data_IF_044495516626
#
_entry.id   IF_044495516626
#
_cell.length_a   1.000
_cell.length_b   1.000
_cell.length_c   1.000
_cell.angle_alpha   90.00
_cell.angle_beta   90.00
_cell.angle_gamma   90.00
#
_symmetry.space_group_name_H-M   'P 1'
#
loop_
_entity.id
_entity.type
_entity.pdbx_description
1 polymer ?
#
# COMPACT_ATOMS: atom_id res chain seq x y z
N UNK A 1 2.61 -58.84 -47.30
CA UNK A 1 2.68 -56.98 -48.08
C UNK A 1 1.57 -56.26 -46.86
N UNK A 2 2.66 -56.19 -45.86
CA UNK A 2 1.79 -55.37 -44.71
C UNK A 2 2.19 -53.62 -44.71
N UNK A 3 1.03 -52.94 -45.32
CA UNK A 3 1.09 -51.48 -45.50
C UNK A 3 1.07 -50.96 -43.89
N UNK A 4 2.27 -50.02 -43.48
CA UNK A 4 1.75 -49.13 -42.32
C UNK A 4 0.80 -48.13 -42.45
N UNK A 5 -0.26 -48.39 -41.75
CA UNK A 5 -1.05 -46.69 -41.45
C UNK A 5 -0.50 -45.66 -40.90
N UNK A 6 -0.82 -44.45 -41.59
CA UNK A 6 -0.43 -43.54 -40.88
C UNK A 6 -1.29 -42.70 -39.85
N UNK A 7 -1.12 -42.80 -38.64
CA UNK A 7 -1.27 -42.15 -37.49
C UNK A 7 -1.70 -40.57 -37.57
N UNK A 8 -2.84 -40.41 -37.63
CA UNK A 8 -3.75 -38.94 -37.38
C UNK A 8 -2.87 -38.23 -35.70
N UNK A 9 -2.12 -37.46 -35.79
CA UNK A 9 -1.79 -36.62 -34.57
C UNK A 9 -2.79 -35.79 -35.11
N UNK A 10 -3.26 -35.96 -33.72
CA UNK A 10 -4.62 -34.89 -33.20
C UNK A 10 -4.22 -33.00 -32.78
N UNK A 11 -4.51 -32.75 -33.68
CA UNK A 11 -4.03 -31.36 -33.67
C UNK A 11 -4.72 -30.37 -32.32
N UNK A 12 -5.63 -31.20 -31.50
CA UNK A 12 -6.43 -30.64 -31.20
C UNK A 12 -5.84 -30.33 -29.71
N UNK A 13 -4.70 -31.11 -29.16
CA UNK A 13 -3.97 -30.86 -27.48
C UNK A 13 -3.25 -29.72 -27.76
N UNK A 14 -2.67 -28.82 -29.26
CA UNK A 14 -1.98 -27.84 -28.64
C UNK A 14 -2.53 -26.26 -28.89
N UNK A 15 -4.06 -26.27 -29.05
CA UNK A 15 -4.93 -25.39 -29.13
C UNK A 15 -5.62 -25.23 -27.28
N UNK A 16 -6.16 -26.33 -26.52
CA UNK A 16 -6.58 -26.55 -25.44
C UNK A 16 -5.80 -25.90 -24.54
N UNK A 17 -4.41 -26.35 -24.75
CA UNK A 17 -3.28 -25.17 -23.67
C UNK A 17 -2.81 -24.43 -23.82
N UNK A 18 -2.79 -23.54 -25.23
CA UNK A 18 -2.80 -22.62 -25.31
C UNK A 18 -3.78 -21.35 -24.58
N UNK A 19 -5.10 -21.72 -24.98
CA UNK A 19 -6.44 -21.15 -24.12
C UNK A 19 -6.13 -21.18 -22.75
N UNK A 20 -5.52 -22.66 -22.01
CA UNK A 20 -5.61 -22.52 -20.40
C UNK A 20 -4.11 -21.48 -20.05
N UNK A 21 -3.10 -20.99 -20.69
CA UNK A 21 -2.35 -20.64 -20.52
C UNK A 21 -2.57 -18.84 -20.41
N UNK A 22 -3.80 -18.53 -21.15
CA UNK A 22 -4.16 -16.79 -21.19
C UNK A 22 -4.71 -16.67 -19.92
N UNK A 23 -5.97 -17.52 -19.62
CA UNK A 23 -6.77 -17.58 -18.44
C UNK A 23 -5.97 -17.67 -17.04
N UNK A 24 -4.99 -18.13 -16.70
CA UNK A 24 -4.04 -17.67 -15.75
C UNK A 24 -3.05 -16.81 -15.67
N UNK A 25 -3.02 -15.71 -16.78
CA UNK A 25 -2.24 -14.52 -16.51
C UNK A 25 -3.59 -13.32 -16.22
N UNK A 26 -4.93 -13.60 -15.58
CA UNK A 26 -5.78 -12.62 -15.49
C UNK A 26 -5.61 -11.94 -14.15
N UNK A 27 -5.03 -13.04 -12.94
CA UNK A 27 -5.24 -13.03 -11.68
C UNK A 27 -4.24 -11.99 -10.95
N UNK A 28 -3.30 -11.08 -12.20
CA UNK A 28 -1.87 -10.18 -11.30
C UNK A 28 -2.82 -9.15 -11.08
N UNK A 29 -4.36 -8.48 -10.73
CA UNK A 29 -4.36 -7.30 -10.47
C UNK A 29 -4.33 -6.88 -9.06
N UNK A 30 -2.34 -7.37 -8.57
CA UNK A 30 -2.08 -5.96 -8.00
C UNK A 30 -2.31 -4.29 -7.81
N UNK A 31 -3.44 -3.88 -6.73
CA UNK A 31 -3.74 -2.58 -7.58
C UNK A 31 -2.42 -1.89 -6.86
N UNK A 32 -1.55 -1.34 -7.97
CA UNK A 32 -0.43 -0.50 -7.62
C UNK A 32 -0.98 0.28 -6.46
N UNK A 33 0.41 0.52 -5.56
CA UNK A 33 -0.14 1.64 -4.04
C UNK A 33 -0.42 2.80 -4.73
N UNK A 34 -1.06 3.72 -3.88
CA UNK A 34 -1.42 5.19 -4.57
C UNK A 34 -0.34 6.36 -4.58
N UNK A 35 0.16 6.70 -5.47
CA UNK A 35 1.25 7.41 -5.87
C UNK A 35 0.58 8.63 -5.45
N UNK A 36 1.74 9.42 -4.90
CA UNK A 36 1.93 10.98 -3.89
C UNK A 36 2.54 11.65 -4.93
N UNK A 37 2.20 12.06 -6.04
CA UNK A 37 3.20 13.20 -6.90
C UNK A 37 3.86 14.63 -6.44
N UNK A 38 5.36 14.41 -6.54
CA UNK A 38 5.92 15.39 -5.82
C UNK A 38 6.38 14.96 -4.40
N UNK A 39 6.37 13.97 -3.72
CA UNK A 39 6.59 13.74 -2.59
C UNK A 39 7.84 12.58 -2.34
N UNK A 40 7.92 12.61 -1.52
CA UNK A 40 9.81 11.39 -1.83
C UNK A 40 9.43 10.59 -0.03
N UNK A 41 9.37 9.44 -0.35
CA UNK A 41 9.22 8.08 0.49
C UNK A 41 10.48 8.32 1.22
N UNK A 42 11.67 8.37 0.91
CA UNK A 42 12.97 8.53 1.68
C UNK A 42 13.05 9.43 2.69
N UNK A 43 12.45 10.72 2.39
CA UNK A 43 11.89 11.96 3.09
C UNK A 43 11.43 11.77 4.71
N UNK A 44 10.13 11.07 3.88
CA UNK A 44 8.66 10.86 4.85
C UNK A 44 9.49 9.80 5.82
N UNK A 45 10.25 8.47 5.59
CA UNK A 45 11.11 7.81 6.68
C UNK A 45 11.73 9.03 7.76
N UNK A 46 12.71 9.76 7.37
CA UNK A 46 13.52 10.78 8.39
C UNK A 46 12.24 11.45 9.04
N UNK A 47 11.30 12.06 8.39
CA UNK A 47 10.54 12.39 8.78
C UNK A 47 9.38 11.69 9.96
N UNK A 48 8.91 10.84 10.01
CA UNK A 48 8.06 9.82 10.48
C UNK A 48 9.36 9.75 12.13
N UNK A 49 10.75 8.94 11.92
CA UNK A 49 11.66 8.75 12.80
C UNK A 49 12.11 10.45 13.61
N UNK A 50 11.84 11.60 13.00
CA UNK A 50 12.10 12.98 13.26
C UNK A 50 10.82 13.43 14.67
N UNK A 51 9.71 13.18 14.08
CA UNK A 51 8.23 13.62 14.59
C UNK A 51 7.99 12.32 15.22
N UNK A 52 8.44 11.19 15.72
CA UNK A 52 8.65 10.46 16.66
C UNK A 52 7.22 9.42 16.73
N UNK A 53 7.18 9.66 14.94
CA UNK A 53 5.49 8.22 15.08
C UNK A 53 5.87 7.15 15.85
N UNK A 54 6.76 6.23 15.81
CA UNK A 54 7.29 4.89 15.99
C UNK A 54 6.77 4.81 17.61
N UNK A 55 6.64 6.48 18.80
CA UNK A 55 6.07 5.94 19.73
C UNK A 55 5.26 5.54 20.03
N UNK A 56 4.07 6.26 19.72
CA UNK A 56 2.87 5.60 18.93
C UNK A 56 2.28 4.40 18.42
N UNK A 57 3.11 4.58 17.42
CA UNK A 57 2.55 3.49 16.22
C UNK A 57 3.30 2.32 15.92
N UNK A 58 3.68 1.14 15.73
CA UNK A 58 3.90 0.59 14.90
C UNK A 58 4.10 0.77 13.50
N UNK A 59 5.52 0.68 12.90
CA UNK A 59 5.77 1.40 11.55
C UNK A 59 6.89 0.21 11.40
N UNK A 60 6.92 -0.35 9.91
CA UNK A 60 7.71 -1.04 9.05
C UNK A 60 8.57 -0.47 8.45
N UNK A 61 10.06 -0.97 8.65
CA UNK A 61 11.33 -0.49 8.08
C UNK A 61 11.93 0.80 9.03
N UNK A 62 11.13 1.17 10.31
CA UNK A 62 11.58 2.31 10.72
C UNK A 62 12.31 1.83 11.95
N UNK A 63 13.65 1.96 12.42
CA UNK A 63 13.71 1.38 13.84
C UNK A 63 13.12 1.95 15.14
N UNK A 64 12.90 0.65 16.31
CA UNK A 64 12.05 0.72 17.35
C UNK A 64 10.71 1.92 17.01
N UNK A 65 10.04 1.47 16.19
CA UNK A 65 8.58 1.93 15.71
C UNK A 65 7.78 0.82 16.18
N UNK A 66 7.54 0.56 17.46
CA UNK A 66 6.96 -0.50 17.79
C UNK A 66 5.97 -0.51 18.76
N UNK A 67 5.17 0.99 18.62
CA UNK A 67 4.36 1.91 19.55
C UNK A 67 2.82 0.67 19.43
N UNK A 68 2.01 0.83 20.82
CA UNK A 68 0.77 0.50 20.81
C UNK A 68 -0.61 1.32 21.32
N UNK A 69 0.25 2.77 21.35
CA UNK A 69 -0.74 3.68 21.76
C UNK A 69 -1.41 4.30 20.54
N UNK A 70 -1.04 3.96 19.14
CA UNK A 70 -1.63 4.31 18.11
C UNK A 70 -1.82 2.65 17.44
N UNK A 71 -3.15 2.62 16.15
CA UNK A 71 -2.95 1.73 15.37
C UNK A 71 -1.76 1.32 14.26
N UNK A 72 -1.32 -0.26 14.32
CA UNK A 72 -0.32 0.03 13.25
C UNK A 72 -0.73 0.17 12.19
N UNK A 73 0.87 1.04 11.44
CA UNK A 73 0.46 1.72 10.06
C UNK A 73 1.36 0.63 8.98
N UNK A 74 1.58 -0.86 9.77
CA UNK A 74 2.09 -1.86 8.83
C UNK A 74 1.29 -2.01 8.11
N UNK A 75 1.67 -2.45 6.69
CA UNK A 75 0.58 -2.52 5.29
C UNK A 75 -0.74 -1.31 5.40
N UNK A 76 0.13 -0.10 5.32
CA UNK A 76 -0.90 1.15 5.62
C UNK A 76 -1.72 1.20 3.95
N UNK A 77 -1.05 0.96 2.87
CA UNK A 77 -1.67 0.86 1.38
C UNK A 77 -2.72 0.26 1.66
N UNK A 78 -3.17 -1.10 2.24
CA UNK A 78 -4.40 -1.75 2.42
C UNK A 78 -6.02 -1.03 2.91
N UNK A 79 -5.48 0.18 3.58
CA UNK A 79 -6.53 0.97 4.49
C UNK A 79 -7.37 1.39 3.74
N UNK A 80 -8.29 1.51 4.30
CA UNK A 80 -9.72 1.92 3.75
C UNK A 80 -9.85 3.36 4.03
N UNK A 81 -9.88 3.45 5.50
CA UNK A 81 -10.06 4.50 6.28
C UNK A 81 -9.18 4.85 7.47
N UNK A 82 -9.04 6.52 7.33
CA UNK A 82 -8.40 6.82 8.75
C UNK A 82 -9.13 7.60 9.93
N UNK A 83 -8.66 7.04 10.56
CA UNK A 83 -9.49 7.65 12.70
C UNK A 83 -11.14 7.26 12.48
N UNK A 84 -11.33 5.92 11.42
CA UNK A 84 -12.77 5.54 11.01
C UNK A 84 -13.62 6.14 10.44
N UNK A 85 -13.23 7.28 10.11
CA UNK A 85 -14.38 8.25 9.24
C UNK A 85 -13.70 8.64 8.02
N UNK A 86 -12.16 9.05 8.18
CA UNK A 86 -12.06 9.63 6.50
C UNK A 86 -11.27 8.49 5.50
N UNK A 87 -11.68 8.80 4.59
CA UNK A 87 -11.26 8.02 3.42
C UNK A 87 -9.66 8.02 3.23
N UNK A 88 -8.99 6.80 3.47
CA UNK A 88 -7.46 6.59 3.28
C UNK A 88 -7.22 6.81 1.69
N UNK A 89 -7.11 8.17 1.50
CA UNK A 89 -6.50 8.62 0.37
C UNK A 89 -5.35 9.61 0.49
N UNK A 90 -4.43 9.55 -0.39
CA UNK A 90 -3.04 10.46 -0.31
C UNK A 90 -3.59 11.94 0.51
N UNK A 91 -4.20 12.37 -0.06
CA UNK A 91 -4.60 13.68 0.49
C UNK A 91 -5.75 13.62 1.90
N UNK A 92 -6.28 12.98 1.96
CA UNK A 92 -7.15 12.72 3.63
C UNK A 92 -5.94 12.32 4.44
N UNK A 93 -5.01 11.35 4.50
CA UNK A 93 -4.06 11.06 4.79
C UNK A 93 -3.42 12.22 5.65
N UNK A 94 -2.91 12.94 4.39
CA UNK A 94 -1.88 13.69 4.95
C UNK A 94 -2.51 15.52 5.83
N UNK A 95 -4.43 15.39 5.09
CA UNK A 95 -4.57 16.41 6.49
C UNK A 95 -4.82 15.80 7.64
N UNK A 96 -4.72 14.43 7.66
CA UNK A 96 -5.07 14.07 9.49
C UNK A 96 -3.62 14.60 10.48
N UNK A 97 -2.40 14.12 9.57
CA UNK A 97 -1.41 13.75 9.43
C UNK A 97 -1.24 15.43 10.38
N UNK A 98 -1.40 16.42 9.27
CA UNK A 98 -1.15 17.86 9.46
C UNK A 98 -1.97 18.33 10.97
N UNK A 99 -2.85 18.12 11.08
CA UNK A 99 -4.08 18.22 12.10
C UNK A 99 -5.09 17.31 12.46
N UNK A 100 -5.11 16.21 13.21
CA UNK A 100 -5.69 15.43 13.88
C UNK A 100 -7.22 15.99 14.68
N UNK A 101 -7.37 16.76 15.60
CA UNK A 101 -7.94 17.24 16.33
C UNK A 101 -9.24 17.99 15.17
N UNK A 102 -8.86 18.56 13.89
CA UNK A 102 -9.29 19.25 13.50
C UNK A 102 -10.68 18.36 12.41
N UNK A 103 -10.25 16.93 12.65
CA UNK A 103 -11.09 16.10 12.19
C UNK A 103 -11.90 15.08 13.08
N UNK A 104 -10.82 14.83 14.52
CA UNK A 104 -11.46 14.08 15.57
C UNK A 104 -11.27 14.91 16.62
N UNK A 105 -11.78 15.61 17.03
CA UNK A 105 -11.50 16.52 18.28
C UNK A 105 -11.03 15.91 19.48
N UNK A 106 -11.45 14.83 19.80
CA UNK A 106 -11.17 13.42 20.66
C UNK A 106 -9.73 12.61 20.61
N UNK A 107 -9.38 12.79 19.47
CA UNK A 107 -8.25 11.68 19.28
C UNK A 107 -7.20 12.31 19.97
N UNK A 108 -6.52 11.23 20.34
CA UNK A 108 -4.97 11.23 21.29
C UNK A 108 -3.90 11.29 20.69
N UNK A 109 -3.89 11.41 19.43
CA UNK A 109 -3.01 11.54 18.07
C UNK A 109 -2.43 13.13 18.40
N UNK A 110 -1.38 13.52 18.53
CA UNK A 110 -1.08 14.86 18.68
C UNK A 110 -0.96 15.53 17.57
N UNK A 111 -1.10 16.97 17.56
CA UNK A 111 -0.66 18.27 16.39
C UNK A 111 0.76 18.26 16.56
N UNK A 112 1.32 17.87 15.89
CA UNK A 112 3.30 17.89 15.78
C UNK A 112 3.77 18.89 14.89
N UNK A 113 2.99 19.67 14.29
CA UNK A 113 3.72 21.14 13.53
C UNK A 113 4.03 20.72 11.94
N UNK A 114 3.13 18.76 12.34
CA UNK A 114 4.13 18.45 10.68
C UNK A 114 3.43 19.76 9.50
N UNK A 115 4.56 20.27 8.34
CA UNK A 115 3.75 20.70 7.59
C UNK A 115 3.13 19.84 6.27
N UNK A 116 2.52 20.79 5.39
CA UNK A 116 1.46 20.11 4.01
C UNK A 116 2.21 19.13 3.32
N UNK A 117 3.23 19.57 3.09
CA UNK A 117 4.49 19.28 1.95
C UNK A 117 5.16 17.81 3.21
N UNK A 118 5.59 18.12 4.80
CA UNK A 118 6.31 17.17 5.17
C UNK A 118 5.15 15.82 5.09
N UNK A 119 3.97 15.72 5.64
CA UNK A 119 2.47 15.31 5.43
C UNK A 119 2.50 14.18 3.74
N UNK A 120 2.66 14.70 2.98
CA UNK A 120 2.88 13.97 1.75
C UNK A 120 3.86 13.08 1.68
N UNK A 121 5.18 13.64 2.12
CA UNK A 121 6.13 12.82 1.83
C UNK A 121 6.59 11.43 2.89
N UNK A 122 5.62 11.89 4.43
CA UNK A 122 5.09 10.98 5.57
C UNK A 122 4.47 9.56 4.42
N UNK A 123 3.19 10.57 3.80
CA UNK A 123 2.32 9.59 3.33
C UNK A 123 2.52 8.87 2.37
N UNK A 124 3.58 9.06 1.27
CA UNK A 124 4.58 8.33 0.45
C UNK A 124 5.36 7.23 0.65
N UNK A 125 5.90 7.41 2.54
CA UNK A 125 5.97 6.11 3.23
C UNK A 125 5.29 5.14 3.12
N UNK A 126 3.88 5.49 4.10
CA UNK A 126 3.55 4.91 4.28
C UNK A 126 2.43 3.60 3.35
N UNK A 127 2.18 4.42 2.06
CA UNK A 127 1.23 3.54 0.99
C UNK A 127 2.77 2.87 0.33
N UNK A 128 4.01 2.66 1.25
CA UNK A 128 5.08 1.26 0.68
C UNK A 128 4.92 0.73 1.37
N UNK A 129 4.51 0.15 2.28
CA UNK A 129 4.26 -0.51 3.28
C UNK A 129 3.54 -2.00 3.51
#
# INVERSE_FOLDING_TARGET
>A
MNRPRPALASAGGLAAAALAALLLGACGGGGEAPTVPGASAPRGRALITYYGCGACHRISGIDQADGRVGPSLEGFAERRYVSGRLAATPASVAQWIVDPQRHLPQTIMPTLGVTPGQARDIVAYLYRQ
#
